data_IF_956681436655
#
_entry.id   IF_956681436655
#
_cell.length_a   1.000
_cell.length_b   1.000
_cell.length_c   1.000
_cell.angle_alpha   90.00
_cell.angle_beta   90.00
_cell.angle_gamma   90.00
#
_symmetry.space_group_name_H-M   'P 1'
#
loop_
_entity.id
_entity.type
_entity.pdbx_description
1 polymer ?
#
# COMPACT_ATOMS: atom_id res chain seq x y z
N UNK A 1 -3.14 -11.94 16.33
CA UNK A 1 -2.83 -11.71 15.19
C UNK A 1 -2.94 -9.68 15.54
N UNK A 2 -1.58 -9.40 16.56
CA UNK A 2 -1.78 -7.66 17.08
C UNK A 2 -1.45 -6.87 15.62
N UNK A 3 -3.01 -5.98 15.65
CA UNK A 3 -2.58 -4.80 14.64
C UNK A 3 -2.12 -3.61 15.32
N UNK A 4 -1.56 -3.09 15.05
CA UNK A 4 -0.76 -1.61 15.08
C UNK A 4 -1.27 -0.87 14.22
N UNK A 5 -1.72 0.09 14.39
CA UNK A 5 -2.28 1.27 13.90
C UNK A 5 -0.71 2.70 13.59
N UNK A 6 -0.20 3.17 12.40
CA UNK A 6 0.80 3.56 12.07
C UNK A 6 -0.04 5.11 11.66
N UNK A 7 0.51 6.06 12.42
CA UNK A 7 0.48 7.49 12.02
C UNK A 7 1.32 7.58 10.90
N UNK A 8 0.18 7.93 10.19
CA UNK A 8 0.99 8.12 8.64
C UNK A 8 1.34 9.48 8.59
N UNK A 9 0.90 10.43 9.81
CA UNK A 9 1.50 11.98 9.78
C UNK A 9 2.88 11.87 10.07
N UNK A 10 3.33 11.27 10.58
CA UNK A 10 4.42 10.94 11.10
C UNK A 10 5.86 10.14 10.44
N UNK A 11 5.41 9.49 9.34
CA UNK A 11 5.87 8.93 8.11
C UNK A 11 6.65 10.03 7.00
N UNK A 12 6.26 10.85 7.40
CA UNK A 12 6.78 11.76 5.75
C UNK A 12 5.86 11.99 4.73
N UNK A 13 6.66 11.66 3.68
CA UNK A 13 5.60 11.57 2.05
C UNK A 13 6.19 10.63 1.69
N UNK A 14 5.23 9.83 1.38
CA UNK A 14 4.54 8.65 1.04
C UNK A 14 4.67 8.74 -0.59
N UNK A 15 5.31 8.27 -1.49
CA UNK A 15 4.97 8.31 -2.95
C UNK A 15 4.56 6.87 -3.88
N UNK A 16 4.00 6.86 -4.47
CA UNK A 16 3.51 5.52 -5.35
C UNK A 16 5.33 4.85 -6.14
N UNK A 17 5.68 3.82 -6.11
CA UNK A 17 6.59 3.21 -6.10
C UNK A 17 6.02 1.76 -7.52
N UNK A 18 4.56 1.90 -6.73
CA UNK A 18 4.09 0.73 -8.37
C UNK A 18 2.90 0.90 -8.05
N UNK A 19 1.90 1.64 -9.20
CA UNK A 19 0.98 1.61 -9.16
C UNK A 19 0.13 0.39 -8.88
N UNK A 20 -1.41 0.97 -8.30
CA UNK A 20 -2.42 -0.42 -7.72
C UNK A 20 -2.59 -1.47 -9.14
N UNK A 21 -1.99 -2.98 -8.04
CA UNK A 21 -2.16 -4.11 -8.90
C UNK A 21 -2.90 -5.37 -8.01
N UNK A 22 -3.67 -6.34 -8.77
CA UNK A 22 -4.16 -6.65 -8.08
C UNK A 22 -3.99 -7.77 -7.03
N UNK A 23 -3.58 -8.30 -6.03
CA UNK A 23 -2.85 -8.90 -4.61
C UNK A 23 -3.15 -10.46 -5.41
N UNK A 24 -2.24 -10.98 -5.66
CA UNK A 24 -2.29 -12.28 -5.67
C UNK A 24 -2.44 -13.11 -3.98
N UNK A 25 -3.09 -13.96 -3.98
CA UNK A 25 -2.96 -14.96 -2.69
C UNK A 25 -2.35 -16.16 -2.98
N UNK A 26 -2.78 -16.73 -4.05
CA UNK A 26 -1.51 -18.33 -4.61
C UNK A 26 -0.92 -17.74 -5.71
N UNK A 27 0.32 -18.16 -5.81
CA UNK A 27 1.31 -17.29 -7.21
C UNK A 27 0.97 -18.63 -7.71
N UNK A 28 0.52 -20.40 -7.86
CA UNK A 28 0.35 -21.24 -9.17
C UNK A 28 -0.93 -20.98 -9.64
N UNK A 29 -1.70 -20.85 -9.04
CA UNK A 29 -3.27 -20.55 -9.22
C UNK A 29 -3.44 -19.10 -9.85
N UNK A 30 -2.86 -18.48 -9.82
CA UNK A 30 -2.58 -16.95 -10.23
C UNK A 30 -4.10 -16.31 -9.16
N UNK A 31 -4.53 -17.24 -8.70
CA UNK A 31 -5.90 -16.33 -7.51
C UNK A 31 -5.83 -15.05 -7.28
N UNK A 32 -6.48 -13.95 -7.33
CA UNK A 32 -6.73 -12.71 -6.71
C UNK A 32 -7.37 -12.71 -5.57
N UNK A 33 -6.29 -12.61 -4.40
CA UNK A 33 -7.04 -12.01 -3.11
C UNK A 33 -8.31 -11.41 -2.94
N UNK A 34 -8.87 -12.21 -2.45
CA UNK A 34 -9.85 -11.50 -1.73
C UNK A 34 -10.20 -11.24 -0.21
N UNK A 35 -11.04 -10.32 0.36
CA UNK A 35 -11.80 -9.94 2.17
C UNK A 35 -12.56 -10.72 2.20
N UNK A 36 -13.17 -10.86 3.77
CA UNK A 36 -13.82 -11.82 3.90
C UNK A 36 -15.43 -11.59 3.40
N UNK A 37 -15.94 -10.52 2.71
CA UNK A 37 -16.89 -9.99 2.13
C UNK A 37 -16.89 -10.25 0.31
N UNK A 38 -15.26 -10.96 0.01
CA UNK A 38 -15.69 -11.32 -1.45
C UNK A 38 -15.07 -10.27 -2.52
N UNK A 39 -14.74 -9.40 -1.76
CA UNK A 39 -14.17 -8.09 -2.38
C UNK A 39 -12.71 -8.19 -3.17
N UNK A 40 -12.34 -7.98 -4.08
CA UNK A 40 -10.98 -8.20 -4.59
C UNK A 40 -9.96 -7.30 -3.87
N UNK A 41 -8.71 -8.00 -3.27
CA UNK A 41 -8.00 -7.09 -2.63
C UNK A 41 -6.84 -6.15 -3.63
N UNK A 42 -6.36 -5.37 -3.92
CA UNK A 42 -5.02 -4.40 -4.49
C UNK A 42 -4.07 -4.42 -3.46
N UNK A 43 -2.63 -4.29 -4.25
CA UNK A 43 -1.36 -3.71 -3.53
C UNK A 43 -1.05 -2.42 -4.07
N UNK A 44 -0.66 -1.58 -3.21
CA UNK A 44 -0.08 -0.39 -4.15
C UNK A 44 1.65 -0.34 -3.44
N UNK A 45 2.26 -0.50 -4.45
CA UNK A 45 4.35 -0.07 -3.37
C UNK A 45 4.25 1.27 -3.24
N UNK A 46 4.68 1.66 -2.10
CA UNK A 46 5.18 3.00 -1.71
C UNK A 46 6.49 2.92 -0.89
N UNK A 47 6.67 4.38 -1.48
CA UNK A 47 7.95 4.59 -0.66
C UNK A 47 7.76 5.38 0.89
N UNK A 48 8.75 4.96 1.69
CA UNK A 48 8.62 5.56 3.00
C UNK A 48 9.80 6.40 3.42
N UNK A 49 9.76 7.77 3.70
CA UNK A 49 10.78 8.20 4.45
C UNK A 49 10.48 9.04 5.23
N UNK A 50 10.97 9.23 6.53
CA UNK A 50 11.12 9.87 7.22
C UNK A 50 12.33 10.45 7.34
N UNK A 51 12.78 11.66 7.78
CA UNK A 51 13.39 12.85 8.01
C UNK A 51 14.81 12.39 8.68
N UNK A 52 15.78 12.57 7.88
CA UNK A 52 17.52 11.68 8.52
C UNK A 52 17.20 10.06 7.98
N UNK A 53 15.97 9.35 7.66
CA UNK A 53 16.40 8.07 7.61
C UNK A 53 16.36 7.52 6.31
N UNK A 54 16.66 6.68 6.28
CA UNK A 54 16.63 5.23 4.81
C UNK A 54 15.20 5.45 4.66
N UNK A 55 14.77 5.19 2.81
CA UNK A 55 14.23 4.92 2.71
C UNK A 55 13.62 3.53 2.34
N UNK A 56 12.05 3.39 2.74
CA UNK A 56 11.69 1.96 2.82
C UNK A 56 10.93 2.04 1.99
N UNK A 57 10.36 0.47 1.08
CA UNK A 57 9.32 0.16 0.53
C UNK A 57 8.43 -0.75 0.95
N UNK A 58 7.46 -0.55 1.28
CA UNK A 58 6.27 -0.78 1.62
C UNK A 58 4.85 -1.57 1.35
N UNK A 59 4.54 -2.30 0.67
CA UNK A 59 3.12 -2.84 0.17
C UNK A 59 2.25 -2.69 0.93
N UNK A 60 1.23 -2.17 0.42
CA UNK A 60 0.07 -2.07 1.14
C UNK A 60 -1.21 -2.70 0.63
N UNK A 61 -1.87 -3.37 1.18
CA UNK A 61 -3.04 -3.52 0.52
C UNK A 61 -4.34 -2.93 0.65
N UNK A 62 -5.18 -3.19 0.25
CA UNK A 62 -6.28 -2.10 0.12
C UNK A 62 -7.22 -3.23 -0.68
N UNK A 63 -8.73 -2.81 0.05
CA UNK A 63 -9.82 -3.64 -0.55
C UNK A 63 -10.66 -2.40 -1.41
N UNK A 64 -11.11 -3.73 -2.49
CA UNK A 64 -11.35 -2.83 -3.76
C UNK A 64 -9.81 -1.48 -5.13
N UNK A 65 -9.99 -1.53 -5.79
CA UNK A 65 -9.03 -1.06 -6.84
C UNK A 65 -9.04 0.88 -6.34
N UNK A 66 -7.66 1.15 -5.71
CA UNK A 66 -7.54 2.43 -5.93
C UNK A 66 -7.56 2.78 -7.48
N UNK A 67 -8.53 4.18 -7.30
CA UNK A 67 -8.52 4.55 -8.68
C UNK A 67 -7.80 6.01 -8.98
N UNK A 68 -6.77 6.65 -10.61
CA UNK A 68 -6.29 7.70 -10.33
C UNK A 68 -4.70 7.53 -9.82
N UNK A 69 -4.21 6.57 -9.03
CA UNK A 69 -3.08 6.86 -8.90
C UNK A 69 -2.03 6.30 -9.92
N UNK A 70 -1.01 6.97 -10.20
CA UNK A 70 0.36 6.72 -11.21
C UNK A 70 1.32 6.55 -10.00
N UNK A 71 2.08 5.97 -10.72
CA UNK A 71 3.98 6.09 -10.12
C UNK A 71 4.40 7.06 -9.72
N UNK A 72 5.01 7.89 -8.95
CA UNK A 72 6.09 8.80 -8.55
C UNK A 72 4.32 9.66 -7.67
N UNK A 73 3.48 9.59 -7.92
CA UNK A 73 2.23 10.30 -7.31
C UNK A 73 2.65 10.20 -6.09
N UNK A 74 2.26 11.44 -5.21
CA UNK A 74 2.20 11.63 -3.60
C UNK A 74 0.76 11.42 -2.91
N UNK A 75 1.05 9.97 -2.28
CA UNK A 75 -0.32 9.53 -1.63
C UNK A 75 -0.89 9.95 -0.16
N UNK A 76 -1.87 9.81 -0.20
CA UNK A 76 -2.70 9.88 1.32
C UNK A 76 -3.04 8.79 1.24
N UNK A 77 -2.05 7.74 2.65
CA UNK A 77 -3.25 6.99 3.20
C UNK A 77 -3.82 6.74 3.96
N UNK A 78 -4.98 6.35 4.26
CA UNK A 78 -5.63 6.57 5.11
C UNK A 78 -5.90 5.49 6.05
N UNK A 79 -5.98 5.16 7.65
CA UNK A 79 -5.89 3.65 8.46
C UNK A 79 -5.13 2.93 8.02
N UNK A 80 -4.01 3.38 8.06
CA UNK A 80 -2.87 2.25 7.46
C UNK A 80 -2.46 1.16 9.06
N UNK A 81 -2.36 0.10 8.50
CA UNK A 81 -2.50 -0.72 10.00
C UNK A 81 -1.26 -1.66 9.62
N UNK A 82 0.01 -2.00 10.48
CA UNK A 82 0.38 -2.75 10.43
C UNK A 82 0.28 -4.28 11.06
N UNK A 83 0.55 -5.06 10.56
CA UNK A 83 0.69 -6.40 11.28
C UNK A 83 1.69 -7.39 11.85
N UNK A 84 2.00 -8.29 12.32
CA UNK A 84 2.92 -9.21 12.35
C UNK A 84 2.32 -10.60 12.35
N UNK A 85 2.83 -11.23 11.24
CA UNK A 85 2.31 -12.57 10.67
C UNK A 85 3.83 -13.54 11.10
N UNK A 86 3.41 -14.86 11.27
CA UNK A 86 4.24 -15.95 10.99
C UNK A 86 3.27 -17.08 10.59
N UNK A 87 4.43 -18.06 10.20
CA UNK A 87 3.66 -19.27 8.89
C UNK A 87 4.95 -20.26 9.01
N UNK A 88 5.07 -20.84 9.66
CA UNK A 88 5.97 -22.43 9.99
C UNK A 88 7.36 -21.28 10.16
N UNK A 89 8.48 -21.10 9.46
CA UNK A 89 9.72 -20.59 9.52
C UNK A 89 9.43 -19.22 8.96
N UNK A 90 9.09 -18.98 7.84
CA UNK A 90 8.22 -17.54 7.54
C UNK A 90 7.54 -16.57 8.74
N UNK A 91 8.11 -15.45 8.76
CA UNK A 91 7.73 -14.46 9.59
C UNK A 91 7.71 -13.50 9.16
N UNK A 92 6.90 -11.99 9.21
CA UNK A 92 7.28 -10.95 8.67
C UNK A 92 6.41 -9.52 9.17
N UNK A 93 6.29 -8.17 8.75
CA UNK A 93 5.18 -7.42 8.70
C UNK A 93 4.63 -7.10 7.62
N UNK A 94 3.21 -6.76 7.66
CA UNK A 94 2.53 -6.47 6.32
C UNK A 94 1.41 -5.70 7.07
N UNK A 95 0.97 -4.55 6.13
CA UNK A 95 0.59 -3.43 5.72
C UNK A 95 -0.36 -3.36 5.18
N UNK A 96 -2.10 -3.00 5.86
CA UNK A 96 -3.32 -2.59 5.21
C UNK A 96 -3.29 -1.29 5.42
N UNK A 97 -4.49 -0.53 4.52
CA UNK A 97 -4.95 0.46 4.56
C UNK A 97 -6.42 0.66 4.43
N UNK A 98 -7.19 1.39 4.99
CA UNK A 98 -8.66 1.45 4.06
C UNK A 98 -8.62 2.14 3.20
N UNK A 99 -8.14 2.98 2.56
CA UNK A 99 -8.20 4.04 1.51
C UNK A 99 -6.41 4.33 1.47
N UNK A 100 -6.49 4.60 -0.68
CA UNK A 100 -5.16 5.26 -0.65
C UNK A 100 -5.63 6.34 -1.71
N UNK A 101 -5.19 7.21 -1.84
CA UNK A 101 -5.58 8.19 -2.73
C UNK A 101 -4.74 9.48 -3.65
N UNK A 102 -4.61 9.81 -4.34
CA UNK A 102 -3.70 10.62 -4.76
C UNK A 102 -4.23 11.99 -3.78
N UNK A 103 -2.58 12.97 -3.69
CA UNK A 103 -2.78 13.76 -2.72
C UNK A 103 -2.68 14.50 -4.34
N UNK A 104 -3.62 15.38 -4.62
CA UNK A 104 -4.37 16.41 -5.91
C UNK A 104 -3.46 17.39 -5.60
N UNK A 105 -1.96 17.24 -6.75
CA UNK A 105 -1.21 18.32 -6.64
C UNK A 105 -0.42 18.43 -7.18
N UNK A 106 0.04 17.32 -7.63
CA UNK A 106 1.54 17.30 -8.80
C UNK A 106 0.68 15.61 -9.60
N UNK A 107 0.43 15.95 -10.66
CA UNK A 107 1.33 16.14 -11.78
C UNK A 107 -0.27 16.75 -13.08
N UNK A 108 0.06 17.71 -13.44
CA UNK A 108 -0.32 18.37 -15.10
C UNK A 108 0.84 17.86 -15.88
N UNK A 109 1.10 17.36 -16.24
CA UNK A 109 2.32 16.76 -17.36
C UNK A 109 1.84 17.80 -18.41
N UNK A 110 2.49 18.86 -18.69
CA UNK A 110 2.14 19.60 -19.67
C UNK A 110 2.03 18.74 -21.60
N UNK A 111 1.12 18.71 -22.04
CA UNK A 111 1.49 18.82 -23.63
C UNK A 111 2.42 19.31 -24.30
N UNK A 112 2.92 18.21 -25.02
CA UNK A 112 4.19 18.61 -26.30
C UNK A 112 3.76 17.91 -27.30
#
# INVERSE_FOLDING_TARGET
>A
MQSIPVDTGRLGVLRCAIAPEAKISNQETQEIKKDRDGNLVYTVAVTVRQDRRRISVIEIAVTGEPKGIEEGMILKVTGLTAFMWAMGDRHGVSFRADAITPITGALKAGGA
#
